data_IF_714724138895
#
_entry.id   IF_714724138895
#
_cell.length_a   1.000
_cell.length_b   1.000
_cell.length_c   1.000
_cell.angle_alpha   90.00
_cell.angle_beta   90.00
_cell.angle_gamma   90.00
#
_symmetry.space_group_name_H-M   'P 1'
#
loop_
_entity.id
_entity.type
_entity.pdbx_description
1 polymer ?
#
# COMPACT_ATOMS: atom_id res chain seq x y z
N UNK A 1 -4.92 8.38 3.55
CA UNK A 1 -3.92 8.88 3.67
C UNK A 1 -3.11 8.41 4.44
N UNK A 2 -1.17 8.43 4.33
CA UNK A 2 -0.70 7.86 5.99
C UNK A 2 -1.09 8.68 6.61
N UNK A 3 -1.35 8.33 8.15
CA UNK A 3 -1.52 9.35 9.00
C UNK A 3 0.04 8.90 10.10
N UNK A 4 1.27 9.70 9.82
CA UNK A 4 2.33 9.60 10.39
C UNK A 4 2.66 9.79 11.75
N UNK A 5 3.11 9.01 12.15
CA UNK A 5 3.49 9.20 14.04
C UNK A 5 4.98 9.59 14.46
N UNK A 6 5.90 10.13 15.70
CA UNK A 6 6.83 10.23 15.90
C UNK A 6 7.32 8.17 15.89
N UNK A 7 8.45 8.21 15.45
CA UNK A 7 8.67 6.50 15.88
C UNK A 7 8.35 5.77 14.53
N UNK A 8 7.63 6.15 13.47
CA UNK A 8 7.26 5.56 11.98
C UNK A 8 8.37 5.37 11.23
N UNK A 9 8.54 4.63 10.97
CA UNK A 9 9.94 3.86 9.58
C UNK A 9 9.05 4.67 8.11
N UNK A 10 9.49 5.56 7.80
CA UNK A 10 8.88 5.83 6.12
C UNK A 10 9.59 4.91 5.03
N UNK A 11 9.34 4.18 4.45
CA UNK A 11 10.27 3.81 3.42
C UNK A 11 9.25 3.99 1.96
N UNK A 12 10.43 4.35 1.05
CA UNK A 12 10.28 4.17 -0.54
C UNK A 12 9.08 2.29 -0.63
N UNK A 13 8.10 3.02 -1.51
CA UNK A 13 6.56 2.17 -1.38
C UNK A 13 7.35 0.55 -1.65
N UNK A 14 8.44 0.47 -2.95
CA UNK A 14 8.92 -0.90 -3.38
C UNK A 14 9.63 -1.77 -2.09
N UNK A 15 10.38 -0.27 -1.15
CA UNK A 15 11.03 -1.70 0.28
C UNK A 15 10.10 -1.69 0.95
N UNK A 16 9.29 -0.82 1.33
CA UNK A 16 8.12 -1.49 2.42
C UNK A 16 7.45 -2.60 2.21
N UNK A 17 7.39 -2.78 0.70
CA UNK A 17 6.17 -4.12 0.36
C UNK A 17 7.44 -5.53 0.17
N UNK A 18 8.59 -4.88 0.07
CA UNK A 18 9.42 -6.08 0.57
C UNK A 18 9.73 -6.66 1.83
N UNK A 19 9.72 -5.53 2.53
CA UNK A 19 10.05 -5.77 4.28
C UNK A 19 8.76 -6.52 4.77
N UNK A 20 7.37 -5.78 4.40
CA UNK A 20 6.28 -7.05 4.90
C UNK A 20 6.13 -7.50 4.56
N UNK A 21 6.18 -8.44 3.34
CA UNK A 21 5.55 -9.40 2.51
C UNK A 21 6.89 -10.26 1.80
N UNK A 22 8.19 -9.67 1.87
CA UNK A 22 8.97 -10.41 1.03
C UNK A 22 8.95 -10.56 -0.37
N UNK A 23 8.49 -10.15 -1.13
CA UNK A 23 7.76 -10.17 -2.01
C UNK A 23 8.42 -8.54 -3.17
N UNK A 24 8.87 -7.72 -3.89
CA UNK A 24 9.47 -6.50 -4.26
C UNK A 24 8.11 -6.88 -5.61
N UNK A 25 7.25 -5.37 -5.52
CA UNK A 25 6.43 -5.47 -6.89
C UNK A 25 7.50 -4.42 -7.88
N UNK A 26 7.26 -4.54 -9.15
CA UNK A 26 7.31 -3.54 -10.06
C UNK A 26 7.24 -2.32 -9.40
N UNK A 27 7.74 -1.19 -9.60
CA UNK A 27 7.53 0.75 -9.90
C UNK A 27 6.35 0.73 -9.76
N UNK A 28 6.03 0.37 -11.21
CA UNK A 28 4.17 1.15 -11.84
C UNK A 28 3.52 0.16 -10.88
N UNK A 29 3.74 -0.99 -10.89
CA UNK A 29 2.63 -1.55 -9.42
C UNK A 29 2.48 -0.61 -8.46
N UNK A 30 3.14 -0.89 -7.79
CA UNK A 30 3.70 0.54 -6.90
C UNK A 30 3.05 2.14 -7.05
N UNK A 31 3.08 2.35 -8.65
CA UNK A 31 2.82 3.88 -8.34
C UNK A 31 0.95 3.27 -8.58
N UNK A 32 0.72 2.21 -9.43
CA UNK A 32 -1.21 2.13 -9.36
C UNK A 32 -1.50 1.78 -8.22
N UNK A 33 -0.77 0.94 -6.84
CA UNK A 33 -1.21 1.11 -5.81
C UNK A 33 -1.82 2.14 -4.60
N UNK A 34 -0.63 3.00 -5.33
CA UNK A 34 -0.57 4.52 -4.57
C UNK A 34 -1.64 5.25 -4.94
N UNK A 35 -1.57 5.64 -6.11
CA UNK A 35 -2.83 6.06 -7.15
C UNK A 35 -4.17 6.05 -7.59
N UNK A 36 -4.03 4.43 -7.87
CA UNK A 36 -5.53 4.08 -8.25
C UNK A 36 -6.02 3.16 -7.57
N UNK A 37 -5.00 2.42 -6.58
CA UNK A 37 -5.43 1.12 -5.92
C UNK A 37 -6.07 0.01 -6.58
N UNK A 38 -6.49 -1.00 -5.94
CA UNK A 38 -6.98 -2.76 -6.54
C UNK A 38 -7.73 -2.96 -5.91
N UNK A 39 -8.94 -3.57 -6.30
CA UNK A 39 -10.09 -3.67 -5.49
C UNK A 39 -10.90 -3.29 -4.66
N UNK A 40 -10.85 -1.51 -5.02
CA UNK A 40 -11.33 -0.83 -3.99
C UNK A 40 -10.55 -0.11 -3.27
N UNK A 41 -9.55 -1.15 -2.81
CA UNK A 41 -8.27 -0.29 -1.86
C UNK A 41 -7.10 0.00 -2.43
N UNK A 42 -6.54 1.49 -1.67
CA UNK A 42 -5.67 2.16 -1.60
C UNK A 42 -4.39 1.68 -1.19
N UNK A 43 -3.26 1.83 -1.47
CA UNK A 43 -1.95 2.07 -0.57
C UNK A 43 -2.11 3.10 0.05
N UNK A 44 -1.93 3.67 1.58
CA UNK A 44 -1.81 4.63 2.41
C UNK A 44 -0.31 4.99 2.07
N UNK A 45 -0.31 6.55 1.66
CA UNK A 45 0.96 6.71 1.57
C UNK A 45 1.41 8.21 2.22
N UNK A 46 2.30 8.49 2.31
CA UNK A 46 2.57 10.50 2.76
C UNK A 46 3.55 10.47 1.73
N UNK A 47 3.37 12.01 1.17
CA UNK A 47 5.06 12.67 0.05
C UNK A 47 6.14 12.98 1.20
N UNK A 48 7.48 12.59 1.02
CA UNK A 48 8.50 13.27 1.69
C UNK A 48 9.59 13.36 0.74
N UNK A 49 10.02 15.01 0.35
CA UNK A 49 10.75 15.22 -0.48
C UNK A 49 10.21 15.38 -2.11
N UNK A 50 9.10 15.10 -2.59
CA UNK A 50 8.03 14.59 -3.86
C UNK A 50 8.00 13.55 -4.20
N UNK A 51 8.29 12.65 -3.01
CA UNK A 51 8.56 11.07 -3.47
C UNK A 51 7.24 10.54 -2.20
N UNK A 52 6.83 9.25 -2.54
CA UNK A 52 5.43 8.47 -1.79
C UNK A 52 6.79 7.55 -0.98
N UNK A 53 6.10 8.14 0.61
CA UNK A 53 6.60 6.82 1.26
C UNK A 53 5.26 6.55 1.85
N UNK A 54 5.95 4.89 2.77
CA UNK A 54 4.96 4.39 3.39
C UNK A 54 5.59 3.36 4.39
N UNK A 55 4.63 2.72 5.34
CA UNK A 55 5.53 2.05 6.32
C UNK A 55 5.15 0.54 5.97
N UNK A 56 5.96 -0.42 7.13
CA UNK A 56 5.27 -1.60 6.86
C UNK A 56 4.10 -2.31 7.04
N UNK A 57 3.42 -1.61 7.98
CA UNK A 57 2.51 -1.57 8.85
C UNK A 57 0.92 -1.38 7.90
N UNK A 58 1.02 -0.04 7.52
CA UNK A 58 0.39 0.18 5.86
C UNK A 58 0.33 -0.74 4.46
N UNK A 59 1.31 -1.53 4.75
CA UNK A 59 1.11 -2.32 3.31
C UNK A 59 0.68 -3.60 3.83
N UNK A 60 1.27 -3.79 5.31
CA UNK A 60 0.15 -5.18 5.58
C UNK A 60 -1.62 -4.71 5.52
N UNK A 61 -2.03 -3.64 6.04
CA UNK A 61 -3.41 -3.27 6.08
C UNK A 61 -3.69 -3.40 4.74
N UNK A 62 -3.02 -3.16 3.46
CA UNK A 62 -3.21 -2.73 2.46
C UNK A 62 -3.93 -4.06 1.96
N UNK A 63 -2.37 -5.08 2.37
CA UNK A 63 -2.68 -6.47 1.84
C UNK A 63 -3.97 -7.26 2.34
N UNK A 64 -4.20 -7.05 3.59
CA UNK A 64 -5.29 -7.74 4.42
C UNK A 64 -6.71 -7.29 3.75
N UNK A 65 -6.95 -5.77 3.44
CA UNK A 65 -7.98 -5.07 2.81
C UNK A 65 -8.35 -5.63 1.25
N UNK A 66 -7.07 -5.64 0.62
CA UNK A 66 -7.32 -5.96 -0.87
C UNK A 66 -7.65 -7.68 -0.63
N UNK A 67 -7.86 -8.60 0.05
CA UNK A 67 -7.72 -10.29 0.33
C UNK A 67 -9.31 -9.96 0.65
N UNK A 68 -9.62 -9.20 1.37
CA UNK A 68 -11.14 -9.29 2.68
C UNK A 68 -11.85 -9.05 1.02
N UNK A 69 -11.64 -7.95 0.34
CA UNK A 69 -12.62 -8.01 -0.72
C UNK A 69 -12.49 -8.48 -1.98
N UNK A 70 -11.29 -9.35 -2.14
CA UNK A 70 -11.46 -10.34 -2.92
C UNK A 70 -12.60 -11.52 -2.69
N UNK A 71 -12.62 -12.06 -1.73
CA UNK A 71 -13.67 -13.03 -0.89
C UNK A 71 -14.87 -12.46 -0.88
N UNK A 72 -15.13 -11.20 -1.18
CA UNK A 72 -16.64 -10.52 -1.07
C UNK A 72 -17.24 -10.59 -2.31
N UNK A 73 -18.51 -11.55 -2.86
CA UNK A 73 -18.95 -11.43 -3.49
C UNK A 73 -19.59 -10.42 -4.06
N UNK A 74 -19.22 -10.18 -5.59
CA UNK A 74 -18.84 -9.53 -6.45
C UNK A 74 -20.39 -9.25 -6.30
N UNK A 75 -20.88 -7.98 -6.50
CA UNK A 75 -22.37 -7.86 -6.34
C UNK A 75 -21.92 -7.05 -7.96
N UNK A 76 -22.33 -7.95 -8.89
CA UNK A 76 -22.26 -7.02 -10.43
C UNK A 76 -24.23 -6.49 -10.55
N UNK A 77 -23.53 -5.21 -10.66
CA UNK A 77 -24.88 -4.24 -11.35
C UNK A 77 -24.88 -4.39 -12.40
#
# INVERSE_FOLDING_TARGET
>A
MLTVSPGDVLLPVPTAVEKAIGYRPHPTTCTRWTRHGVRGVKLETVVVGGRPRTTEAAVIAFVEAQTANADAPQSDI
#
